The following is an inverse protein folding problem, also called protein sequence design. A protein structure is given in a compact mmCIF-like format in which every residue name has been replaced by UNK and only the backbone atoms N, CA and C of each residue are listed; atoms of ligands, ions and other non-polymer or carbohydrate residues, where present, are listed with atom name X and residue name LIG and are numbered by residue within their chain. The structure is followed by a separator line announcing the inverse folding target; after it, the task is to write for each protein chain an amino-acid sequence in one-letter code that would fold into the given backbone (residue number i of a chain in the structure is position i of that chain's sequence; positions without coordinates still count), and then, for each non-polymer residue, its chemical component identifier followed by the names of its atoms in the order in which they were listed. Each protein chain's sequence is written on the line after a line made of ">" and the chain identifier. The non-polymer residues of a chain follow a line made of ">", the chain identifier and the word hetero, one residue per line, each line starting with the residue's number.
data_IF_718364972507
#
_entry.id   IF_718364972507
#
_cell.length_a   1.000
_cell.length_b   1.000
_cell.length_c   1.000
_cell.angle_alpha   90.00
_cell.angle_beta   90.00
_cell.angle_gamma   90.00
#
_symmetry.space_group_name_H-M   'P 1'
#
loop_
_entity.id
_entity.type
_entity.pdbx_description
1 polymer ?
#
# COMPACT_ATOMS: atom_id res chain seq x y z
N UNK A 1 -23.02 -4.54 -17.09
CA UNK A 1 -22.69 -3.61 -16.73
C UNK A 1 -21.44 -3.58 -17.33
N UNK A 2 -20.61 -2.82 -18.02
CA UNK A 2 -18.70 -2.48 -18.35
C UNK A 2 -18.34 -2.82 -16.89
N UNK A 3 -17.68 -3.95 -16.28
CA UNK A 3 -16.42 -3.28 -15.63
C UNK A 3 -15.42 -2.19 -16.10
N UNK A 4 -15.45 -0.80 -15.88
CA UNK A 4 -14.03 -0.41 -16.14
C UNK A 4 -12.92 -1.27 -15.55
N UNK A 5 -11.91 -2.01 -16.48
CA UNK A 5 -11.00 -2.33 -15.40
C UNK A 5 -10.06 -1.28 -14.91
N UNK A 6 -9.83 -0.73 -13.90
CA UNK A 6 -9.08 -0.53 -13.07
C UNK A 6 -7.74 -0.01 -13.73
N UNK A 7 -6.85 1.42 -13.99
CA UNK A 7 -6.38 1.21 -14.25
C UNK A 7 -4.63 0.82 -13.41
N UNK A 8 -3.54 0.01 -13.88
CA UNK A 8 -2.24 -0.55 -13.47
C UNK A 8 -2.07 0.99 -12.85
N UNK A 9 -2.04 1.21 -11.33
CA UNK A 9 -1.10 2.31 -10.72
C UNK A 9 0.18 1.69 -10.43
N UNK A 10 1.68 2.59 -10.52
CA UNK A 10 2.63 2.62 -9.92
C UNK A 10 2.72 2.60 -8.86
N UNK A 11 2.66 1.42 -7.32
CA UNK A 11 2.84 1.26 -6.28
C UNK A 11 3.99 1.50 -5.64
N UNK A 12 5.08 1.09 -6.50
CA UNK A 12 6.73 1.74 -5.80
C UNK A 12 7.25 2.69 -5.52
N UNK A 13 7.81 2.69 -4.43
CA UNK A 13 8.84 3.95 -3.70
C UNK A 13 10.19 3.66 -3.75
N UNK A 14 11.15 4.20 -4.43
CA UNK A 14 12.44 3.90 -4.40
C UNK A 14 12.95 4.28 -3.08
N UNK A 15 13.62 3.79 -2.20
CA UNK A 15 14.12 4.15 -1.07
C UNK A 15 13.07 3.75 0.46
N UNK A 16 13.19 4.80 1.26
CA UNK A 16 12.43 4.58 2.59
C UNK A 16 10.84 5.29 1.86
N UNK A 17 9.66 4.68 2.83
CA UNK A 17 8.48 5.81 2.69
C UNK A 17 8.72 6.98 3.54
N UNK A 18 8.42 8.27 3.62
CA UNK A 18 8.50 9.15 4.07
C UNK A 18 7.17 8.71 5.03
N UNK A 19 7.14 9.66 6.49
CA UNK A 19 5.96 9.32 7.03
C UNK A 19 4.92 10.37 6.37
N UNK A 20 5.40 11.09 5.97
CA UNK A 20 4.46 12.43 5.74
C UNK A 20 4.28 12.41 4.47
N UNK A 21 4.06 11.30 3.33
CA UNK A 21 3.73 10.81 2.14
C UNK A 21 2.31 10.10 3.27
N UNK A 22 2.19 9.52 4.08
CA UNK A 22 1.61 8.51 4.92
C UNK A 22 0.11 9.77 5.13
N UNK A 23 1.51 10.63 5.70
CA UNK A 23 -0.17 11.79 6.82
C UNK A 23 -0.60 12.27 5.28
N UNK A 24 -0.22 12.86 4.10
CA UNK A 24 -0.78 13.40 3.30
C UNK A 24 -2.11 12.84 2.90
N UNK A 25 -1.43 11.19 2.79
CA UNK A 25 -3.02 10.20 2.04
C UNK A 25 -3.51 10.36 2.80
N UNK A 26 -3.89 10.53 4.19
CA UNK A 26 -5.01 10.30 5.28
C UNK A 26 -5.60 11.48 5.08
N UNK A 27 -4.94 12.80 5.03
CA UNK A 27 -5.91 14.40 4.44
C UNK A 27 -6.41 14.63 3.82
N UNK A 28 -5.83 14.04 2.41
CA UNK A 28 -6.89 13.64 1.39
C UNK A 28 -8.36 13.29 1.42
N UNK A 29 -8.34 12.44 2.53
CA UNK A 29 -9.90 11.88 2.67
C UNK A 29 -11.01 12.19 4.06
N UNK A 30 -10.21 13.56 4.60
CA UNK A 30 -10.69 14.53 5.60
C UNK A 30 -12.10 15.29 4.63
N UNK A 31 -12.22 15.42 3.56
CA UNK A 31 -13.30 15.93 2.69
C UNK A 31 -14.09 14.93 2.31
N UNK A 32 -14.44 13.78 2.88
CA UNK A 32 -15.02 12.57 2.30
C UNK A 32 -15.87 11.66 3.56
N UNK A 33 -16.61 12.67 3.94
CA UNK A 33 -17.87 12.40 4.92
C UNK A 33 -18.54 11.05 4.50
N UNK A 34 -18.09 9.92 3.68
CA UNK A 34 -18.79 8.60 3.77
C UNK A 34 -18.13 7.90 4.51
N UNK A 35 -16.41 8.40 4.37
CA UNK A 35 -15.19 7.82 5.26
C UNK A 35 -15.45 7.70 6.88
N UNK A 36 -16.19 6.58 7.59
CA UNK A 36 -16.07 6.91 9.01
C UNK A 36 -14.40 6.00 9.83
N UNK A 37 -13.99 5.32 8.74
CA UNK A 37 -12.53 4.84 9.23
C UNK A 37 -11.50 4.76 8.86
N UNK A 38 -10.47 4.91 8.41
CA UNK A 38 -9.45 4.27 8.16
C UNK A 38 -8.26 2.80 8.85
N UNK A 39 -8.11 2.32 7.94
CA UNK A 39 -7.38 0.54 8.59
C UNK A 39 -5.82 1.26 7.37
N UNK A 40 -4.72 0.63 8.59
CA UNK A 40 -3.52 1.10 7.87
C UNK A 40 -2.45 0.11 8.30
N UNK A 41 -1.70 -0.91 7.98
CA UNK A 41 -0.59 -1.59 7.93
C UNK A 41 0.82 -0.86 7.59
N UNK A 42 1.53 -0.99 8.49
CA UNK A 42 2.96 -0.43 8.10
C UNK A 42 4.21 -1.12 8.19
N UNK A 43 4.80 -1.57 7.69
CA UNK A 43 6.21 -2.55 8.02
C UNK A 43 7.21 -1.73 7.63
N UNK A 44 7.97 -1.96 9.41
CA UNK A 44 8.98 -1.42 9.79
C UNK A 44 10.23 -2.26 9.69
N UNK A 45 11.80 -1.98 9.03
CA UNK A 45 12.61 -2.69 9.23
C UNK A 45 13.10 -2.18 10.42
N UNK A 46 13.34 -3.68 10.82
CA UNK A 46 13.93 -3.29 12.74
C UNK A 46 15.46 -3.37 12.24
N UNK A 47 15.88 -3.38 13.34
CA UNK A 47 17.08 -2.95 13.47
C UNK A 47 17.65 -4.73 14.54
N UNK A 48 17.76 -5.84 13.91
CA UNK A 48 17.56 -7.23 14.80
C UNK A 48 19.06 -7.28 14.35
N UNK A 49 19.86 -8.15 15.69
CA UNK A 49 20.74 -7.97 15.95
C UNK A 49 20.91 -9.86 15.24
N UNK A 50 21.61 -10.01 14.08
CA UNK A 50 21.85 -11.14 13.05
C UNK A 50 24.02 -11.32 13.70
N UNK A 51 24.18 -12.01 14.41
CA UNK A 51 25.28 -12.82 15.06
C UNK A 51 26.70 -11.32 15.40
N UNK A 52 26.22 -10.54 16.14
CA UNK A 52 26.78 -9.52 16.63
C UNK A 52 26.81 -8.25 15.64
N UNK A 53 25.81 -8.52 14.50
CA UNK A 53 25.57 -7.06 13.67
C UNK A 53 23.90 -6.70 13.13
N UNK A 54 23.94 -5.32 13.54
CA UNK A 54 23.12 -4.62 13.43
C UNK A 54 22.74 -4.90 12.07
N UNK A 55 21.02 -5.19 12.25
CA UNK A 55 20.47 -4.96 10.22
C UNK A 55 20.11 -3.46 10.19
N UNK A 56 21.31 -3.09 9.31
CA UNK A 56 20.92 -1.32 8.58
C UNK A 56 20.17 -1.43 7.99
N UNK A 57 19.89 -1.67 6.81
CA UNK A 57 18.91 -2.14 5.91
C UNK A 57 18.12 -3.23 5.46
N UNK A 58 17.23 -3.35 4.38
CA UNK A 58 16.71 -4.33 3.94
C UNK A 58 16.45 -3.72 2.05
N UNK A 59 17.05 -4.65 1.19
CA UNK A 59 16.68 -4.21 0.17
C UNK A 59 16.17 -4.83 -0.93
N UNK A 60 15.16 -4.30 -1.48
CA UNK A 60 14.25 -4.82 -1.88
C UNK A 60 13.94 -5.06 -2.95
N UNK A 61 13.58 -6.23 -3.92
CA UNK A 61 13.65 -6.68 -5.66
C UNK A 61 12.46 -7.27 -5.75
N UNK A 62 11.78 -6.63 -7.19
CA UNK A 62 11.05 -7.07 -7.86
C UNK A 62 10.14 -7.68 -9.10
N UNK A 63 9.81 -8.45 -9.49
CA UNK A 63 9.58 -8.19 -11.46
C UNK A 63 8.29 -7.01 -11.29
N UNK A 64 8.41 -5.90 -11.56
CA UNK A 64 7.38 -4.87 -11.68
C UNK A 64 6.52 -4.64 -11.97
N UNK A 65 6.14 -5.43 -13.19
CA UNK A 65 5.22 -5.62 -13.48
C UNK A 65 4.44 -6.71 -13.15
N UNK A 66 4.78 -7.68 -12.74
CA UNK A 66 3.94 -8.92 -12.47
C UNK A 66 3.30 -8.65 -10.97
N UNK A 67 3.99 -8.08 -10.27
CA UNK A 67 3.90 -7.58 -9.12
C UNK A 67 2.82 -6.33 -9.20
N UNK A 68 2.85 -5.43 -10.00
CA UNK A 68 1.97 -4.43 -10.42
C UNK A 68 0.23 -5.11 -10.93
N UNK A 69 0.65 -6.21 -11.47
CA UNK A 69 -0.56 -6.89 -12.29
C UNK A 69 -1.43 -7.38 -10.64
N UNK A 70 -0.23 -8.36 -9.22
CA UNK A 70 -0.82 -9.18 -8.92
C UNK A 70 -1.73 -8.08 -7.53
N UNK A 71 -1.26 -6.88 -7.88
CA UNK A 71 -1.52 -5.75 -6.69
C UNK A 71 -2.79 -5.44 -7.48
N UNK A 72 -3.26 -5.42 -8.31
CA UNK A 72 -4.42 -5.23 -8.87
C UNK A 72 -5.30 -6.06 -8.80
N UNK A 73 -4.96 -7.22 -8.69
CA UNK A 73 -5.70 -8.84 -8.40
C UNK A 73 -6.52 -8.43 -7.01
N UNK A 74 -5.48 -8.50 -6.15
CA UNK A 74 -5.85 -7.93 -4.46
C UNK A 74 -6.40 -6.94 -4.57
N UNK A 75 -6.49 -5.88 -5.20
CA UNK A 75 -7.03 -4.96 -4.84
C UNK A 75 -8.70 -5.13 -5.02
N UNK A 76 -9.06 -5.55 -6.55
CA UNK A 76 -10.21 -5.96 -6.78
C UNK A 76 -10.79 -7.41 -5.92
N UNK A 77 -10.05 -7.99 -5.61
CA UNK A 77 -10.23 -9.17 -4.57
C UNK A 77 -11.12 -8.52 -3.23
N UNK A 78 -10.35 -7.42 -2.26
CA UNK A 78 -10.85 -6.88 -1.39
C UNK A 78 -12.29 -6.00 -1.78
N UNK A 79 -12.04 -5.37 -3.04
CA UNK A 79 -13.46 -4.55 -2.92
C UNK A 79 -14.66 -5.55 -3.13
N UNK A 80 -14.39 -7.01 -3.48
CA UNK A 80 -15.67 -7.96 -3.72
C UNK A 80 -16.13 -8.72 -2.52
N UNK A 81 -14.78 -8.26 -1.65
CA UNK A 81 -14.74 -8.97 -0.20
C UNK A 81 -15.54 -8.05 0.48
N UNK A 82 -15.30 -6.96 0.82
CA UNK A 82 -15.70 -5.82 1.72
C UNK A 82 -16.44 -4.61 0.73
N UNK A 83 -17.79 -5.12 0.13
CA UNK A 83 -18.18 -3.76 -0.48
C UNK A 83 -18.22 -2.40 -0.03
N UNK A 84 -18.41 -2.50 1.18
CA UNK A 84 -18.66 -1.17 1.79
C UNK A 84 -16.89 -0.08 1.85
N UNK A 85 -16.27 -1.11 1.51
CA UNK A 85 -14.87 -0.14 1.50
C UNK A 85 -14.92 0.70 0.36
N UNK A 86 -14.31 2.02 0.39
CA UNK A 86 -14.81 3.02 0.16
C UNK A 86 -13.33 3.24 -0.99
N UNK A 87 -12.28 3.27 -0.51
CA UNK A 87 -11.31 3.50 -1.13
C UNK A 87 -10.24 2.62 -0.25
N UNK A 88 -8.57 2.06 -1.12
CA UNK A 88 -7.81 1.33 -0.95
C UNK A 88 -6.59 2.11 -1.51
N UNK A 89 -5.28 2.30 -1.19
CA UNK A 89 -4.16 3.07 -1.88
C UNK A 89 -2.90 1.77 -1.55
#
# INVERSE_FOLDING_TARGET
>A
MSEKKHKVRDIFVEGPIDPQFVATSLEKHATRLDIGAHELFLGQVRADDKSGQAVEAIDYTAYRDMALERMTDIREEAFAKWPSMTCLH
#
